data_IF_581849785102
#
_entry.id   IF_581849785102
#
_cell.length_a   1.000
_cell.length_b   1.000
_cell.length_c   1.000
_cell.angle_alpha   90.00
_cell.angle_beta   90.00
_cell.angle_gamma   90.00
#
_symmetry.space_group_name_H-M   'P 1'
#
loop_
_entity.id
_entity.type
_entity.pdbx_description
1 polymer ?
#
# COMPACT_ATOMS: atom_id res chain seq x y z
N UNK A 1 -16.68 -22.56 -2.53
CA UNK A 1 -15.93 -21.40 -3.29
C UNK A 1 -16.17 -21.48 -4.44
N UNK A 2 -16.10 -20.16 -4.64
CA UNK A 2 -16.55 -19.66 -5.91
C UNK A 2 -15.40 -19.55 -6.46
N UNK A 3 -15.42 -20.12 -7.80
CA UNK A 3 -14.38 -20.15 -9.03
C UNK A 3 -13.71 -18.83 -8.90
N UNK A 4 -12.59 -18.29 -9.22
CA UNK A 4 -11.80 -17.66 -10.18
C UNK A 4 -12.81 -16.93 -10.94
N UNK A 5 -13.54 -15.19 -10.87
CA UNK A 5 -14.15 -14.75 -11.81
C UNK A 5 -13.32 -14.78 -13.39
N UNK A 6 -12.14 -14.90 -13.41
CA UNK A 6 -11.44 -15.23 -14.59
C UNK A 6 -10.12 -15.90 -14.31
N UNK A 7 -9.56 -16.81 -15.41
CA UNK A 7 -8.18 -17.54 -14.57
C UNK A 7 -7.06 -16.68 -15.65
N UNK A 8 -6.62 -15.80 -15.63
CA UNK A 8 -5.33 -15.54 -16.50
C UNK A 8 -4.09 -15.55 -16.61
N UNK A 9 -4.16 -16.68 -14.93
CA UNK A 9 -2.17 -16.58 -14.87
C UNK A 9 -1.83 -18.01 -14.28
N UNK A 10 -3.54 -18.97 -14.57
CA UNK A 10 -3.10 -20.40 -14.43
C UNK A 10 -2.19 -21.04 -13.05
N UNK A 11 -1.20 -21.44 -13.24
CA UNK A 11 -0.37 -21.51 -11.89
C UNK A 11 -0.87 -20.38 -10.80
N UNK A 12 -0.19 -19.64 -11.30
CA UNK A 12 -0.53 -18.68 -9.62
C UNK A 12 -1.61 -18.58 -9.49
N UNK A 13 -3.24 -19.03 -9.94
CA UNK A 13 -4.59 -18.43 -9.90
C UNK A 13 -4.78 -19.96 -8.52
N UNK A 14 -4.13 -21.26 -9.13
CA UNK A 14 -4.33 -22.38 -8.12
C UNK A 14 -3.60 -22.21 -6.97
N UNK A 15 -2.60 -21.79 -6.75
CA UNK A 15 -2.07 -21.43 -5.75
C UNK A 15 -2.32 -20.03 -5.05
N UNK A 16 -2.93 -18.62 -5.52
CA UNK A 16 -3.56 -17.67 -4.82
C UNK A 16 -5.05 -17.78 -4.61
N UNK A 17 -5.80 -19.08 -5.81
CA UNK A 17 -7.67 -18.49 -6.14
C UNK A 17 -8.10 -19.42 -4.43
N UNK A 18 -7.69 -19.33 -3.92
CA UNK A 18 -8.32 -19.35 -2.57
C UNK A 18 -8.65 -18.05 -2.29
N UNK A 19 -9.84 -17.58 -2.02
CA UNK A 19 -10.35 -16.29 -1.64
C UNK A 19 -9.56 -15.94 -0.41
N UNK A 20 -9.89 -16.80 0.48
CA UNK A 20 -9.21 -16.22 1.62
C UNK A 20 -7.63 -15.86 1.64
N UNK A 21 -6.95 -17.20 1.14
CA UNK A 21 -5.41 -16.83 1.03
C UNK A 21 -5.03 -15.63 0.51
N UNK A 22 -5.66 -14.76 -1.07
CA UNK A 22 -4.90 -13.85 -1.57
C UNK A 22 -5.99 -12.21 -0.58
N UNK A 23 -6.98 -12.39 -0.11
CA UNK A 23 -7.11 -11.16 0.96
C UNK A 23 -6.13 -10.94 2.31
N UNK A 24 -5.92 -12.23 2.80
CA UNK A 24 -4.42 -12.29 3.53
C UNK A 24 -3.16 -11.90 2.87
N UNK A 25 -3.17 -12.44 1.79
CA UNK A 25 -2.05 -11.40 1.35
C UNK A 25 -2.06 -10.20 1.03
N UNK A 26 -3.46 -9.50 1.04
CA UNK A 26 -3.30 -8.01 0.71
C UNK A 26 -3.30 -7.16 1.46
N UNK A 27 -4.24 -8.32 2.73
CA UNK A 27 -3.60 -7.62 4.05
C UNK A 27 -2.47 -7.26 4.66
N UNK A 28 -1.63 -8.29 4.67
CA UNK A 28 -0.08 -8.53 4.87
C UNK A 28 0.85 -7.27 3.91
N UNK A 29 0.55 -7.13 2.53
CA UNK A 29 1.22 -6.73 1.79
C UNK A 29 0.66 -4.79 1.83
N UNK A 30 -0.71 -4.81 2.60
CA UNK A 30 -0.96 -3.51 3.00
C UNK A 30 -0.35 -3.03 4.58
N UNK A 31 -0.50 -4.10 5.52
CA UNK A 31 0.41 -3.59 6.68
C UNK A 31 2.02 -3.33 6.65
N UNK A 32 2.65 -3.95 5.60
CA UNK A 32 3.86 -3.57 5.36
C UNK A 32 3.71 -2.65 5.03
N UNK A 33 3.20 -2.39 3.86
CA UNK A 33 3.24 -0.43 2.91
C UNK A 33 2.87 0.38 4.28
N UNK A 34 2.46 -0.02 5.14
CA UNK A 34 1.55 1.13 6.22
C UNK A 34 3.45 1.51 7.36
N UNK A 35 3.70 0.54 7.75
CA UNK A 35 5.06 0.09 8.13
C UNK A 35 5.88 0.85 7.60
N UNK A 36 5.99 0.75 6.05
CA UNK A 36 7.29 1.20 5.38
C UNK A 36 6.84 2.75 5.59
N UNK A 37 5.65 2.78 5.55
CA UNK A 37 5.79 4.46 5.39
C UNK A 37 5.76 5.18 7.01
N UNK A 38 6.12 4.53 8.13
CA UNK A 38 6.23 5.05 9.24
C UNK A 38 8.04 4.86 9.43
N UNK A 39 8.61 4.33 8.32
CA UNK A 39 10.10 4.31 8.32
C UNK A 39 10.56 5.02 7.55
N UNK A 40 9.67 5.42 6.50
CA UNK A 40 9.75 6.68 5.16
C UNK A 40 9.68 7.96 6.50
N UNK A 41 8.81 8.08 6.75
CA UNK A 41 8.42 9.28 7.27
C UNK A 41 9.89 9.64 8.45
N UNK A 42 10.15 8.41 9.42
CA UNK A 42 10.85 8.87 10.73
C UNK A 42 12.68 9.39 9.56
N UNK A 43 12.59 9.16 8.56
CA UNK A 43 14.17 8.96 7.48
C UNK A 43 13.78 10.50 6.83
N UNK A 44 12.43 10.98 6.42
CA UNK A 44 12.57 12.55 5.84
C UNK A 44 12.76 13.09 7.10
N UNK A 45 12.54 12.98 8.16
CA UNK A 45 12.63 14.09 9.37
C UNK A 45 14.07 14.03 9.45
N UNK A 46 14.61 12.79 9.88
CA UNK A 46 16.14 12.73 10.04
C UNK A 46 17.33 13.49 8.97
N UNK A 47 16.69 13.31 7.35
CA UNK A 47 17.33 14.01 6.52
C UNK A 47 17.09 15.45 6.63
N UNK A 48 15.89 15.81 7.31
CA UNK A 48 15.81 17.10 6.74
C UNK A 48 16.34 17.55 8.32
N UNK A 49 16.66 17.12 9.18
CA UNK A 49 17.65 17.36 10.37
C UNK A 49 19.19 17.46 10.21
N UNK A 50 19.11 17.37 8.74
CA UNK A 50 21.41 16.88 8.63
C UNK A 50 21.66 15.92 9.16
N UNK A 51 20.75 14.85 9.43
CA UNK A 51 20.86 13.21 9.12
C UNK A 51 21.93 12.39 8.23
N UNK A 52 22.54 11.80 8.64
CA UNK A 52 23.41 11.15 7.70
C UNK A 52 22.60 9.66 7.88
N UNK A 53 21.98 9.91 6.32
CA UNK A 53 21.31 8.62 6.25
C UNK A 53 21.53 7.91 4.81
N UNK A 54 21.36 6.75 5.42
CA UNK A 54 22.14 5.93 4.60
C UNK A 54 21.25 5.54 2.93
N UNK A 55 21.11 5.66 1.82
CA UNK A 55 20.78 6.31 0.56
C UNK A 55 21.09 4.78 -0.26
N UNK A 56 20.28 3.63 0.16
CA UNK A 56 20.31 2.61 -0.99
C UNK A 56 20.05 2.84 -2.39
N UNK A 57 21.18 2.43 -3.37
CA UNK A 57 20.89 2.77 -4.73
C UNK A 57 19.43 2.13 -5.33
N UNK A 58 18.75 2.78 -5.88
CA UNK A 58 17.64 1.99 -6.18
C UNK A 58 18.13 1.00 -7.18
N UNK A 59 17.03 -0.16 -7.10
CA UNK A 59 17.38 -1.65 -7.32
C UNK A 59 17.19 -1.52 -9.29
N UNK A 60 15.76 -0.40 -9.42
CA UNK A 60 15.39 0.45 -11.19
C UNK A 60 16.00 1.69 -11.03
N UNK A 61 17.02 1.86 -12.17
CA UNK A 61 17.45 3.10 -12.60
C UNK A 61 16.15 3.94 -12.90
N UNK A 62 16.27 5.25 -12.82
CA UNK A 62 15.05 6.41 -12.98
C UNK A 62 13.81 6.31 -12.24
N UNK A 63 13.01 4.85 -11.26
CA UNK A 63 12.24 4.77 -10.25
C UNK A 63 12.10 5.86 -9.01
N UNK A 64 13.22 6.67 -9.25
CA UNK A 64 13.51 7.46 -7.63
C UNK A 64 14.41 8.51 -7.83
N UNK A 65 14.76 8.92 -8.88
CA UNK A 65 15.51 10.33 -9.60
C UNK A 65 14.94 11.68 -9.07
N UNK A 66 15.98 11.98 -7.88
CA UNK A 66 14.72 12.88 -7.65
C UNK A 66 16.57 14.12 -7.64
N UNK A 67 15.39 15.54 -8.09
CA UNK A 67 16.12 16.73 -8.23
C UNK A 67 16.92 16.72 -7.22
N UNK A 68 18.35 17.41 -7.81
CA UNK A 68 19.13 17.89 -6.78
C UNK A 68 18.39 18.95 -5.37
N UNK A 69 18.47 18.51 -4.58
CA UNK A 69 17.57 19.21 -3.23
C UNK A 69 16.17 19.00 -2.42
N UNK A 70 16.29 17.20 -2.97
CA UNK A 70 14.85 17.18 -2.37
C UNK A 70 15.10 15.83 -1.56
N UNK A 71 14.11 15.50 -0.85
CA UNK A 71 13.96 14.30 0.56
C UNK A 71 14.11 13.16 -0.51
N UNK A 72 14.49 12.06 0.03
CA UNK A 72 14.88 11.00 -0.61
C UNK A 72 13.70 9.49 -0.05
N UNK A 73 13.26 8.81 -1.34
CA UNK A 73 11.87 7.84 -0.98
C UNK A 73 12.68 6.92 -0.59
N UNK A 74 12.10 6.46 0.03
CA UNK A 74 12.81 4.55 1.11
C UNK A 74 12.04 3.84 0.10
N UNK A 75 13.08 2.66 -0.27
CA UNK A 75 13.29 2.05 -1.43
C UNK A 75 11.61 0.80 -0.73
N UNK A 76 12.18 0.39 0.41
CA UNK A 76 11.00 -0.76 0.83
C UNK A 76 9.55 -0.16 0.51
N UNK A 77 9.25 1.31 0.71
CA UNK A 77 7.80 2.05 0.53
C UNK A 77 7.89 1.85 -0.86
N UNK A 78 8.30 2.22 -1.79
CA UNK A 78 8.05 2.07 -3.04
C UNK A 78 7.77 0.61 -3.69
N UNK A 79 8.42 -0.31 -3.09
CA UNK A 79 8.26 -1.78 -3.44
C UNK A 79 7.11 -1.82 -2.68
N UNK A 80 6.74 -1.67 -1.48
CA UNK A 80 5.53 -2.70 -1.16
C UNK A 80 4.42 -1.54 -1.72
N UNK A 81 4.83 -0.59 -1.99
CA UNK A 81 3.31 0.24 -2.83
C UNK A 81 3.27 0.15 -4.17
N UNK A 82 4.36 -0.59 -4.88
CA UNK A 82 3.56 -1.28 -6.17
C UNK A 82 3.58 -2.12 -6.39
N UNK A 83 3.60 -3.45 -5.21
CA UNK A 83 3.44 -4.87 -5.16
C UNK A 83 1.92 -4.44 -4.86
N UNK A 84 1.83 -3.18 -3.52
CA UNK A 84 0.25 -3.40 -3.16
C UNK A 84 -0.98 -3.43 -4.27
N UNK A 85 -0.46 -2.14 -5.12
CA UNK A 85 -1.15 -1.49 -6.46
C UNK A 85 -1.16 -3.06 -7.26
N UNK A 86 -0.14 -3.47 -7.63
CA UNK A 86 0.10 -5.11 -8.46
C UNK A 86 -1.01 -5.73 -8.11
N UNK A 87 -0.97 -6.00 -6.45
CA UNK A 87 -1.88 -7.49 -6.22
C UNK A 87 -3.50 -7.06 -6.21
N UNK A 88 -3.58 -5.42 -6.00
CA UNK A 88 -4.92 -5.10 -6.06
C UNK A 88 -5.69 -5.32 -6.97
N UNK A 89 -5.16 -4.97 -8.25
CA UNK A 89 -5.24 -5.40 -9.83
C UNK A 89 -5.24 -6.84 -10.09
N UNK A 90 -4.58 -7.32 -9.33
CA UNK A 90 -4.99 -9.17 -9.00
C UNK A 90 -6.02 -9.69 -9.02
N UNK A 91 -6.24 -9.40 -7.54
CA UNK A 91 -7.65 -9.67 -6.88
C UNK A 91 -8.61 -9.19 -7.79
N UNK A 92 -8.74 -8.08 -8.29
CA UNK A 92 -9.73 -8.13 -9.08
C UNK A 92 -10.17 -9.03 -10.10
N UNK A 93 -8.97 -9.73 -10.84
CA UNK A 93 -8.88 -10.81 -11.43
C UNK A 93 -9.91 -12.34 -10.76
N UNK A 94 -9.89 -12.43 -9.37
CA UNK A 94 -10.35 -13.34 -8.59
C UNK A 94 -11.78 -12.87 -8.18
N UNK A 95 -11.96 -12.18 -8.14
CA UNK A 95 -13.11 -11.24 -7.75
C UNK A 95 -13.72 -9.71 -7.93
N UNK A 96 -14.08 -9.98 -8.44
CA UNK A 96 -14.42 -8.42 -9.50
C UNK A 96 -14.70 -7.54 -8.73
N UNK A 97 -16.23 -7.51 -8.08
CA UNK A 97 -16.73 -6.70 -7.51
C UNK A 97 -16.08 -6.39 -5.92
N UNK A 98 -15.20 -7.04 -5.06
CA UNK A 98 -14.53 -6.63 -4.33
C UNK A 98 -13.40 -6.19 -4.32
N UNK A 99 -12.74 -6.80 -5.93
CA UNK A 99 -11.30 -6.00 -5.93
C UNK A 99 -11.18 -4.45 -6.96
N UNK A 100 -12.72 -4.36 -7.64
CA UNK A 100 -12.45 -2.71 -8.06
C UNK A 100 -12.85 -2.06 -7.05
N UNK A 101 -13.29 -2.47 -5.59
CA UNK A 101 -13.70 -1.90 -4.49
C UNK A 101 -12.36 -1.57 -3.85
N UNK A 102 -11.53 -2.61 -3.51
CA UNK A 102 -10.04 -2.46 -3.01
C UNK A 102 -8.63 -1.49 -3.76
N UNK A 103 -8.78 -2.00 -4.99
CA UNK A 103 -8.14 -1.09 -6.12
C UNK A 103 -8.41 -0.13 -6.19
N UNK A 104 -9.95 0.39 -5.92
CA UNK A 104 -10.26 2.14 -5.73
C UNK A 104 -9.72 2.90 -4.30
N UNK A 105 -9.80 2.07 -3.33
CA UNK A 105 -9.46 2.37 -1.46
C UNK A 105 -7.41 2.33 -2.44
N UNK A 106 -6.95 1.37 -2.87
CA UNK A 106 -5.40 1.68 -2.78
C UNK A 106 -5.07 2.66 -4.10
N UNK A 107 -6.08 2.56 -5.07
CA UNK A 107 -5.37 3.95 -6.00
C UNK A 107 -4.89 4.95 -5.00
N UNK A 108 -6.43 5.53 -4.09
CA UNK A 108 -6.36 6.56 -3.34
C UNK A 108 -5.35 6.65 -2.28
N UNK A 109 -4.86 5.65 -2.04
CA UNK A 109 -3.63 5.22 -0.81
C UNK A 109 -2.46 5.62 -1.96
N UNK A 110 -2.57 5.35 -2.95
CA UNK A 110 -1.19 5.76 -3.80
C UNK A 110 -1.00 7.26 -4.46
N UNK A 111 -2.08 7.60 -4.63
CA UNK A 111 -2.11 8.97 -4.86
C UNK A 111 -1.86 9.92 -3.60
N UNK A 112 -2.36 9.41 -2.84
CA UNK A 112 -2.12 10.34 -1.55
C UNK A 112 -0.56 10.44 -0.73
N UNK A 113 0.00 9.07 -1.00
CA UNK A 113 1.55 8.91 -0.79
C UNK A 113 2.39 9.95 -1.70
N UNK A 114 2.14 9.83 -3.17
CA UNK A 114 2.75 10.62 -4.38
C UNK A 114 2.76 11.62 -3.67
N UNK A 115 1.43 12.51 -3.77
CA UNK A 115 1.40 13.94 -3.20
C UNK A 115 1.90 14.52 -1.66
N UNK A 116 1.71 13.46 -0.60
CA UNK A 116 2.15 13.46 0.73
C UNK A 116 4.00 13.49 0.46
N UNK A 117 4.86 12.85 -0.60
CA UNK A 117 5.54 13.07 -0.85
C UNK A 117 6.42 14.36 -1.54
N UNK A 118 5.48 14.51 -2.57
CA UNK A 118 6.08 15.89 -2.84
C UNK A 118 5.63 17.77 -2.34
N UNK A 119 4.68 17.28 -1.46
CA UNK A 119 4.26 18.44 -0.33
C UNK A 119 5.88 18.38 0.81
N UNK A 120 6.38 17.34 1.11
CA UNK A 120 7.26 17.38 2.65
C UNK A 120 9.03 17.93 1.43
N UNK A 121 8.99 17.31 0.25
CA UNK A 121 10.00 18.39 -0.67
C UNK A 121 10.05 19.49 -0.65
N UNK A 122 8.52 20.51 -0.84
CA UNK A 122 8.55 21.73 -0.57
C UNK A 122 8.18 22.38 0.91
N UNK A 123 8.01 21.87 1.84
CA UNK A 123 7.83 21.62 2.97
C UNK A 123 9.60 22.00 3.57
N UNK A 124 10.66 20.77 2.98
CA UNK A 124 12.12 20.64 3.10
C UNK A 124 12.94 21.87 2.75
N UNK A 125 12.47 22.48 1.21
CA UNK A 125 12.97 23.28 0.59
C UNK A 125 13.03 24.53 1.45
N UNK A 126 11.68 24.91 1.86
CA UNK A 126 11.45 25.98 2.49
C UNK A 126 11.55 26.45 4.08
N UNK A 127 12.52 25.51 4.71
CA UNK A 127 12.76 25.03 5.83
C UNK A 127 11.87 24.87 6.88
N UNK A 128 10.70 24.56 6.68
CA UNK A 128 9.32 24.15 7.36
C UNK A 128 9.66 22.80 7.77
N UNK A 129 8.90 22.73 8.96
CA UNK A 129 8.83 21.09 9.91
C UNK A 129 7.89 20.28 8.91
N UNK A 130 9.09 18.51 8.80
CA UNK A 130 7.93 18.04 7.95
C UNK A 130 6.81 17.27 8.36
N UNK A 131 5.60 17.86 7.87
CA UNK A 131 4.40 17.31 8.58
C UNK A 131 4.15 16.01 8.14
N UNK A 132 3.65 15.02 9.17
CA UNK A 132 2.75 13.91 9.01
C UNK A 132 2.04 13.35 7.96
N UNK A 133 1.54 12.94 7.06
CA UNK A 133 1.20 12.05 6.01
C UNK A 133 -0.23 12.02 6.33
N UNK A 134 -1.06 12.52 6.76
CA UNK A 134 -2.10 12.83 6.96
C UNK A 134 -3.32 11.72 5.74
N UNK A 135 -3.03 12.42 4.80
CA UNK A 135 -4.07 11.65 3.58
C UNK A 135 -3.64 10.75 3.34
N UNK A 136 -2.38 10.33 3.06
CA UNK A 136 -2.33 8.70 3.33
C UNK A 136 -2.30 7.34 4.67
N UNK A 137 -2.22 7.94 5.64
CA UNK A 137 -2.63 7.74 7.05
C UNK A 137 -4.00 7.27 6.52
N UNK A 138 -4.99 8.49 6.67
CA UNK A 138 -6.65 8.24 6.50
C UNK A 138 -6.79 7.22 5.02
N UNK A 139 -6.29 7.04 4.20
CA UNK A 139 -6.78 6.55 2.80
C UNK A 139 -6.49 4.67 3.05
N UNK A 140 -5.05 4.95 3.90
CA UNK A 140 -4.77 3.39 4.42
C UNK A 140 -5.63 3.05 5.92
N UNK A 141 -5.97 3.70 6.12
CA UNK A 141 -7.38 3.27 6.95
C UNK A 141 -8.55 2.79 6.55
N UNK A 142 -8.96 3.41 5.53
CA UNK A 142 -9.89 3.26 4.59
C UNK A 142 -9.88 1.72 4.17
N UNK A 143 -8.46 1.70 3.08
CA UNK A 143 -8.38 0.37 2.77
C UNK A 143 -8.21 -0.98 3.78
N UNK A 144 -7.49 -0.74 5.19
CA UNK A 144 -7.15 -2.16 5.71
C UNK A 144 -8.76 -2.16 6.56
N UNK A 145 -9.54 -1.19 6.53
CA UNK A 145 -10.96 -1.59 7.35
C UNK A 145 -11.82 -2.31 6.18
N UNK A 146 -11.48 -2.38 4.99
CA UNK A 146 -11.79 -2.81 4.03
C UNK A 146 -11.30 -4.38 3.67
N UNK A 147 -10.31 -4.31 3.52
CA UNK A 147 -9.99 -5.79 3.49
C UNK A 147 -9.36 -6.55 4.72
N UNK A 148 -9.40 -5.94 5.44
CA UNK A 148 -9.58 -6.21 6.81
C UNK A 148 -11.30 -6.92 7.57
N UNK A 149 -12.09 -6.35 7.26
CA UNK A 149 -13.13 -7.15 6.69
C UNK A 149 -13.33 -8.02 5.57
N UNK A 150 -12.85 -8.27 4.35
CA UNK A 150 -13.12 -9.69 4.10
C UNK A 150 -12.13 -10.39 4.45
N UNK A 151 -10.85 -10.02 5.16
CA UNK A 151 -10.18 -11.52 5.29
C UNK A 151 -10.79 -11.96 6.98
N UNK A 152 -11.31 -11.21 8.01
CA UNK A 152 -12.05 -11.80 8.59
C UNK A 152 -13.71 -12.20 8.87
N UNK A 153 -14.02 -11.93 7.82
CA UNK A 153 -15.74 -11.98 7.87
C UNK A 153 -15.90 -13.58 7.75
N UNK A 154 -15.09 -14.61 7.15
CA UNK A 154 -15.32 -15.70 7.39
C UNK A 154 -15.35 -16.29 8.51
N UNK A 155 -14.82 -15.85 9.61
CA UNK A 155 -15.39 -16.25 11.54
C UNK A 155 -16.99 -15.62 11.77
N UNK A 156 -17.08 -14.08 11.48
CA UNK A 156 -18.30 -13.70 11.84
C UNK A 156 -19.33 -14.42 11.08
N UNK A 157 -19.30 -14.98 10.10
CA UNK A 157 -20.03 -15.62 9.08
C UNK A 157 -20.71 -16.31 9.74
N UNK A 158 -20.56 -17.36 10.39
CA UNK A 158 -21.52 -18.64 11.15
C UNK A 158 -22.25 -17.67 12.21
N UNK A 159 -21.66 -16.44 12.92
CA UNK A 159 -22.33 -16.06 13.75
C UNK A 159 -23.62 -15.20 13.64
N UNK A 160 -23.10 -14.61 12.11
CA UNK A 160 -24.12 -13.64 11.57
C UNK A 160 -25.28 -14.56 11.26
N UNK A 161 -24.98 -15.52 10.11
CA UNK A 161 -25.98 -16.26 10.01
C UNK A 161 -26.87 -17.16 11.28
N UNK A 162 -26.69 -17.20 11.86
CA UNK A 162 -27.17 -17.83 13.45
C UNK A 162 -28.34 -17.04 14.12
N UNK A 163 -28.30 -15.78 13.57
CA UNK A 163 -28.91 -14.52 14.17
C UNK A 163 -30.11 -13.71 12.92
N UNK A 164 -29.55 -13.94 11.72
CA UNK A 164 -30.11 -13.01 10.71
C UNK A 164 -29.97 -14.06 9.63
#
# INVERSE_FOLDING_TARGET
>A
MSAPAYELFGPLDALLGGTATIEYVLLGLLLANMVTRVFAHRRNVAEAAGGNVFRIRPLIPGLADEAPGDLTRHPAHVVTNLALLLASFYYTTLHQHSGIVFTSLVLGVFITDFFEFESRCVDFRRDLDIEPPKGAIAASLLALLYVGYLSLFQFIAPVWSAVV
#
